data_IF_982210882732
#
_entry.id   IF_982210882732
#
_cell.length_a   1.000
_cell.length_b   1.000
_cell.length_c   1.000
_cell.angle_alpha   90.00
_cell.angle_beta   90.00
_cell.angle_gamma   90.00
#
_symmetry.space_group_name_H-M   'P 1'
#
loop_
_entity.id
_entity.type
_entity.pdbx_description
1 polymer ?
#
# COMPACT_ATOMS: atom_id res chain seq x y z
N UNK A 1 -5.99 -21.47 -11.06
CA UNK A 1 -5.53 -20.71 -9.46
C UNK A 1 -6.12 -19.38 -9.23
N UNK A 2 -7.42 -19.44 -8.11
CA UNK A 2 -8.10 -18.43 -7.49
C UNK A 2 -7.28 -17.16 -7.58
N UNK A 3 -6.85 -16.20 -7.88
CA UNK A 3 -6.10 -15.25 -7.64
C UNK A 3 -6.54 -14.80 -6.12
N UNK A 4 -6.41 -14.11 -4.95
CA UNK A 4 -6.71 -14.15 -3.73
C UNK A 4 -7.02 -12.60 -3.95
N UNK A 5 -8.09 -12.37 -4.25
CA UNK A 5 -8.56 -10.65 -4.50
C UNK A 5 -9.21 -10.65 -3.14
N UNK A 6 -9.05 -9.32 -2.80
CA UNK A 6 -9.14 -8.75 -1.74
C UNK A 6 -8.63 -7.76 -1.34
N UNK A 7 -9.12 -6.73 -0.62
CA UNK A 7 -7.90 -5.18 0.67
C UNK A 7 -6.79 -6.39 0.59
N UNK A 8 -5.78 -5.36 1.10
CA UNK A 8 -4.41 -5.39 2.15
C UNK A 8 -4.91 -6.65 3.23
N UNK A 9 -4.37 -8.03 3.55
CA UNK A 9 -4.62 -8.61 4.72
C UNK A 9 -4.12 -7.64 5.87
N UNK A 10 -5.40 -7.98 7.07
CA UNK A 10 -5.51 -7.81 8.30
C UNK A 10 -3.55 -8.16 8.98
N UNK A 11 -3.31 -7.10 9.87
CA UNK A 11 -1.80 -7.13 10.37
C UNK A 11 -1.37 -6.06 11.01
N UNK A 12 -0.30 -5.86 10.92
CA UNK A 12 0.97 -4.77 11.51
C UNK A 12 1.53 -4.47 9.99
N UNK A 13 1.81 -3.82 9.50
CA UNK A 13 2.75 -2.88 8.18
C UNK A 13 3.53 -2.08 8.53
N UNK A 14 4.58 -2.13 7.88
CA UNK A 14 5.78 -1.04 8.05
C UNK A 14 5.83 -0.48 6.94
N UNK A 15 6.05 1.23 7.03
CA UNK A 15 5.64 1.90 5.77
C UNK A 15 7.17 2.12 5.74
N UNK A 16 7.54 2.07 4.48
CA UNK A 16 8.72 2.41 3.83
C UNK A 16 8.56 3.60 3.93
N UNK A 17 10.04 4.40 3.23
CA UNK A 17 10.60 5.68 2.62
C UNK A 17 9.60 5.46 1.75
N UNK A 18 9.41 7.15 1.00
CA UNK A 18 9.11 7.94 -0.66
C UNK A 18 9.71 6.79 -1.60
N UNK A 19 9.42 6.82 -2.59
CA UNK A 19 10.19 6.06 -3.59
C UNK A 19 9.33 6.55 -4.84
N UNK A 20 10.05 6.98 -6.34
CA UNK A 20 9.23 6.82 -7.21
C UNK A 20 8.70 5.04 -7.71
N UNK A 21 7.92 4.73 -8.10
CA UNK A 21 7.96 3.42 -8.31
C UNK A 21 7.24 3.64 -9.82
N UNK A 22 7.91 2.94 -11.14
CA UNK A 22 7.98 2.47 -12.29
C UNK A 22 6.33 3.09 -12.97
N UNK A 23 5.40 1.95 -11.84
CA UNK A 23 4.06 2.21 -12.63
C UNK A 23 2.90 3.03 -11.49
N UNK A 24 3.58 3.22 -10.52
CA UNK A 24 2.56 3.65 -9.01
C UNK A 24 2.84 5.40 -9.14
N UNK A 25 3.56 5.52 -9.80
CA UNK A 25 3.89 7.04 -9.72
C UNK A 25 4.65 7.52 -8.60
N UNK A 26 5.20 9.23 -8.23
CA UNK A 26 5.97 9.51 -7.32
C UNK A 26 5.44 9.16 -5.71
N UNK A 27 6.33 9.77 -4.86
CA UNK A 27 5.86 9.11 -3.88
C UNK A 27 5.11 8.23 -3.39
N UNK A 28 5.30 6.71 -3.78
CA UNK A 28 5.11 5.46 -3.47
C UNK A 28 5.15 5.20 -2.36
N UNK A 29 4.64 4.74 -1.42
CA UNK A 29 5.21 4.18 -0.17
C UNK A 29 4.69 2.39 -0.42
N UNK A 30 5.69 1.67 0.41
CA UNK A 30 5.77 0.60 0.60
C UNK A 30 5.61 -0.03 1.53
N UNK A 31 4.69 -1.16 1.90
CA UNK A 31 4.11 -1.62 2.68
C UNK A 31 4.93 -3.34 2.64
N UNK A 32 5.60 -3.52 4.12
CA UNK A 32 6.03 -4.85 4.52
C UNK A 32 5.67 -5.32 5.18
N UNK A 33 4.64 -6.67 5.00
CA UNK A 33 4.35 -7.28 6.73
C UNK A 33 5.23 -7.83 7.69
N UNK A 34 4.81 -7.00 8.94
CA UNK A 34 5.67 -6.99 10.09
C UNK A 34 4.97 -8.54 11.12
N UNK A 35 5.97 -9.28 11.50
CA UNK A 35 5.49 -10.27 12.31
C UNK A 35 4.65 -10.70 12.51
N UNK A 36 4.06 -11.78 12.43
CA UNK A 36 2.34 -12.03 12.97
C UNK A 36 1.48 -11.89 11.72
N UNK A 37 2.20 -10.68 10.56
CA UNK A 37 1.05 -10.64 9.61
C UNK A 37 1.39 -11.78 8.61
N UNK A 38 -0.40 -12.10 8.30
CA UNK A 38 -0.37 -13.34 7.41
C UNK A 38 -0.84 -12.82 6.14
N UNK A 39 0.23 -13.09 5.32
CA UNK A 39 0.13 -12.00 3.59
C UNK A 39 -1.20 -12.95 2.95
N UNK A 40 -1.03 -14.69 3.04
CA UNK A 40 -1.67 -15.83 2.10
C UNK A 40 -0.54 -15.73 1.12
N UNK A 41 0.81 -15.67 1.32
CA UNK A 41 1.22 -15.35 0.17
C UNK A 41 1.76 -14.43 -1.32
N UNK A 42 0.32 -13.62 -0.50
CA UNK A 42 0.84 -12.34 -0.97
C UNK A 42 2.01 -11.30 -1.16
N UNK A 43 1.92 -10.07 -1.88
CA UNK A 43 2.82 -9.64 -1.53
C UNK A 43 2.92 -8.12 -2.50
N UNK A 44 4.19 -7.20 -2.71
CA UNK A 44 3.73 -6.11 -3.26
C UNK A 44 2.86 -4.95 -3.02
N UNK A 45 2.20 -4.67 -2.07
CA UNK A 45 1.44 -3.85 -1.48
C UNK A 45 2.02 -2.21 -1.36
N UNK A 46 1.39 -1.71 -1.75
CA UNK A 46 1.81 -0.12 -1.81
C UNK A 46 0.59 0.71 -1.14
N UNK A 47 0.98 2.01 -1.02
CA UNK A 47 -0.01 3.36 -0.83
C UNK A 47 0.48 4.16 -1.80
N UNK A 48 -0.44 4.23 -2.81
CA UNK A 48 0.08 5.13 -4.11
C UNK A 48 -1.15 5.68 -4.45
N UNK A 49 -0.95 6.75 -5.75
CA UNK A 49 -2.27 7.39 -6.03
C UNK A 49 -2.93 6.53 -7.35
N UNK A 50 -3.91 7.04 -7.36
CA UNK A 50 -5.06 6.14 -8.52
C UNK A 50 -4.15 5.96 -9.91
N UNK A 51 -4.85 4.91 -10.65
CA UNK A 51 -4.18 4.86 -12.08
C UNK A 51 -4.48 6.16 -13.23
N UNK A 52 -3.55 7.22 -13.44
CA UNK A 52 -3.75 7.93 -14.32
C UNK A 52 -4.32 7.75 -15.47
N UNK A 53 -3.72 6.17 -16.31
CA UNK A 53 -4.14 5.43 -17.25
C UNK A 53 -5.58 4.94 -17.44
N UNK A 54 -5.41 4.41 -15.98
CA UNK A 54 -7.11 3.18 -15.82
C UNK A 54 -7.68 3.34 -14.33
N UNK A 55 -7.90 5.00 -14.08
CA UNK A 55 -8.71 5.10 -12.85
C UNK A 55 -9.49 4.44 -12.24
N UNK A 56 -9.67 3.98 -11.02
CA UNK A 56 -10.49 3.06 -10.35
C UNK A 56 -10.05 1.40 -10.48
N UNK A 57 -9.12 1.38 -11.44
CA UNK A 57 -8.51 -0.29 -11.71
C UNK A 57 -7.25 -0.39 -10.77
N UNK A 58 -6.85 0.40 -9.93
CA UNK A 58 -5.13 0.46 -9.64
C UNK A 58 -5.20 -0.23 -8.57
N UNK A 59 -5.71 -1.15 -7.45
CA UNK A 59 -5.56 -2.37 -6.88
C UNK A 59 -6.34 -3.68 -6.71
N UNK A 60 -5.57 -4.87 -6.95
CA UNK A 60 -5.46 -5.77 -6.41
C UNK A 60 -5.17 -5.69 -4.47
N UNK A 61 -5.72 -4.98 -3.77
CA UNK A 61 -5.67 -4.59 -2.17
C UNK A 61 -4.59 -3.69 -1.96
N UNK A 62 -3.83 -3.06 -2.80
CA UNK A 62 -2.95 -1.69 -2.27
C UNK A 62 -4.01 -0.12 -1.88
N UNK A 63 -3.65 0.15 -0.99
CA UNK A 63 -4.18 1.28 -0.58
C UNK A 63 -4.02 2.83 -1.92
N UNK A 64 -5.35 2.92 -2.03
CA UNK A 64 -4.82 4.77 -3.14
C UNK A 64 -5.53 5.58 -1.99
N UNK A 65 -4.85 6.18 -2.32
CA UNK A 65 -4.87 8.20 -1.90
C UNK A 65 -4.03 8.96 -2.90
N UNK A 66 -4.31 10.22 -2.47
CA UNK A 66 -3.58 11.16 -3.63
C UNK A 66 -2.49 11.64 -2.63
N UNK A 67 -1.31 12.24 -3.27
CA UNK A 67 0.00 12.80 -3.22
C UNK A 67 -0.21 13.26 -2.23
N UNK A 68 -0.95 14.23 -1.61
CA UNK A 68 -0.67 15.26 -0.38
C UNK A 68 -0.65 14.36 0.97
N UNK A 69 -1.53 12.86 0.77
CA UNK A 69 -2.07 12.31 2.43
C UNK A 69 -1.08 11.84 2.36
N UNK A 70 -0.33 11.31 0.97
CA UNK A 70 0.79 9.62 1.01
C UNK A 70 2.20 11.18 1.78
N UNK A 71 1.99 12.03 1.41
CA UNK A 71 3.13 12.90 1.99
C UNK A 71 3.14 13.28 3.72
N UNK A 72 1.65 13.48 4.07
CA UNK A 72 0.93 14.35 5.68
C UNK A 72 1.56 12.02 5.81
N UNK A 73 1.23 10.76 5.45
CA UNK A 73 1.66 9.96 6.17
C UNK A 73 2.94 9.63 6.47
N UNK A 74 3.93 9.94 5.56
CA UNK A 74 5.09 9.74 6.10
C UNK A 74 5.99 10.98 6.49
N UNK A 75 5.03 12.44 6.81
CA UNK A 75 5.84 13.30 7.42
C UNK A 75 5.03 13.22 9.13
N UNK A 76 4.14 12.37 9.11
CA UNK A 76 3.57 12.49 10.35
C UNK A 76 4.78 11.77 11.47
N UNK A 77 5.87 10.79 10.93
CA UNK A 77 6.52 10.06 11.64
C UNK A 77 5.95 8.84 11.89
N UNK A 78 4.40 8.33 12.03
CA UNK A 78 4.13 6.76 12.01
C UNK A 78 4.43 6.03 11.01
N UNK A 79 5.20 5.33 10.92
CA UNK A 79 5.59 4.26 9.95
C UNK A 79 5.22 2.85 10.09
N UNK A 80 4.31 2.30 11.23
CA UNK A 80 3.14 1.50 11.34
C UNK A 80 1.83 1.79 11.03
N UNK A 81 1.24 0.78 9.95
CA UNK A 81 -0.20 0.43 10.06
C UNK A 81 -0.59 -0.66 10.38
N UNK A 82 -1.94 -0.29 11.18
CA UNK A 82 -2.70 -1.61 11.49
C UNK A 82 -4.12 -1.96 10.94
N UNK A 83 -3.95 -2.79 10.13
CA UNK A 83 -5.27 -3.06 9.59
C UNK A 83 -5.95 -4.33 10.01
N UNK A 84 -7.56 -3.49 10.74
CA UNK A 84 -7.97 -4.67 11.69
C UNK A 84 -9.30 -5.19 10.74
N UNK A 85 -9.64 -4.84 9.71
CA UNK A 85 -10.68 -5.28 9.09
C UNK A 85 -10.64 -5.89 7.38
#
# INVERSE_FOLDING_TARGET
MQESIGPIPRGAWTIGQPFTHPHAEPYTLRLSPQTGTVTFGRSGFLIHGDSSVHPGQASNGCIITGMNNRQHIWASGDHTLIVTQ
#
